data_IF_983953460396
#
_entry.id   IF_983953460396
#
_cell.length_a   1.000
_cell.length_b   1.000
_cell.length_c   1.000
_cell.angle_alpha   90.00
_cell.angle_beta   90.00
_cell.angle_gamma   90.00
#
_symmetry.space_group_name_H-M   'P 1'
#
loop_
_entity.id
_entity.type
_entity.pdbx_description
1 polymer ?
#
# COMPACT_ATOMS: atom_id res chain seq x y z
N UNK A 1 -17.87 -1.37 -23.09
CA UNK A 1 -18.77 -0.66 -21.91
C UNK A 1 -17.16 0.11 -21.57
N UNK A 2 -17.67 1.37 -21.34
CA UNK A 2 -16.05 2.30 -21.31
C UNK A 2 -16.02 2.06 -19.67
N UNK A 3 -15.25 1.89 -19.42
CA UNK A 3 -14.67 2.02 -17.92
C UNK A 3 -14.54 3.15 -17.38
N UNK A 4 -15.70 3.27 -16.25
CA UNK A 4 -15.81 4.65 -15.53
C UNK A 4 -14.32 5.24 -14.97
N UNK A 5 -14.37 6.17 -15.20
CA UNK A 5 -12.08 6.45 -14.82
C UNK A 5 -12.87 7.76 -14.25
N UNK A 6 -12.78 8.23 -13.05
CA UNK A 6 -12.84 9.13 -12.12
C UNK A 6 -12.50 9.32 -10.91
N UNK A 7 -11.50 10.55 -10.85
CA UNK A 7 -10.54 10.66 -9.86
C UNK A 7 -11.41 12.60 -9.31
N UNK A 8 -11.00 12.16 -7.82
CA UNK A 8 -11.03 13.64 -6.87
C UNK A 8 -10.12 14.03 -6.37
N UNK A 9 -9.96 15.11 -6.98
CA UNK A 9 -8.67 16.33 -6.85
C UNK A 9 -9.01 16.98 -6.39
N UNK A 10 -7.95 17.99 -4.89
CA UNK A 10 -7.67 19.37 -4.50
C UNK A 10 -6.30 19.40 -3.79
N UNK A 11 -6.67 20.34 -3.78
CA UNK A 11 -5.04 20.73 -2.52
C UNK A 11 -4.87 20.53 -1.25
N UNK A 12 -3.80 20.03 -0.73
CA UNK A 12 -3.64 19.76 0.44
C UNK A 12 -5.07 20.54 1.93
N UNK A 13 -4.84 22.02 0.99
CA UNK A 13 -5.79 22.82 2.08
C UNK A 13 -6.68 23.66 1.31
N UNK A 14 -7.17 23.06 0.20
CA UNK A 14 -8.61 23.33 -0.48
C UNK A 14 -9.69 22.87 0.17
N UNK A 15 -10.76 23.80 -0.16
CA UNK A 15 -12.28 23.15 0.97
C UNK A 15 -12.45 22.89 -0.26
N UNK A 16 -12.43 23.01 -1.82
CA UNK A 16 -13.13 22.75 -3.24
C UNK A 16 -12.45 21.25 -3.23
N UNK A 17 -13.46 20.23 -3.86
CA UNK A 17 -12.90 19.35 -4.36
C UNK A 17 -13.63 18.65 -5.81
N UNK A 18 -12.94 18.94 -6.99
CA UNK A 18 -12.98 18.58 -8.35
C UNK A 18 -12.90 17.10 -8.27
N UNK A 19 -14.40 16.73 -8.94
CA UNK A 19 -14.41 15.61 -9.65
C UNK A 19 -13.70 15.72 -11.11
N UNK A 20 -12.75 14.99 -11.73
CA UNK A 20 -13.14 14.66 -13.54
C UNK A 20 -13.18 13.64 -13.58
N UNK A 21 -13.41 13.19 -14.73
CA UNK A 21 -13.51 11.31 -15.17
C UNK A 21 -14.72 11.80 -15.96
N UNK A 22 -14.77 10.50 -16.59
CA UNK A 22 -16.01 9.79 -16.63
C UNK A 22 -17.05 8.71 -16.00
N UNK A 23 -17.99 9.33 -15.70
CA UNK A 23 -18.94 8.52 -15.51
C UNK A 23 -19.80 7.23 -16.38
N UNK A 24 -20.46 6.21 -15.62
CA UNK A 24 -21.11 4.91 -16.11
C UNK A 24 -22.72 5.59 -16.33
N UNK A 25 -22.94 5.53 -17.79
CA UNK A 25 -24.21 5.59 -17.76
C UNK A 25 -25.17 5.03 -17.49
N UNK A 26 -26.44 5.03 -16.94
CA UNK A 26 -27.67 4.07 -16.38
C UNK A 26 -27.06 3.71 -14.63
N UNK A 27 -26.47 4.52 -14.46
CA UNK A 27 -26.26 4.03 -12.56
C UNK A 27 -26.84 5.10 -11.86
N UNK A 28 -27.73 4.74 -11.08
CA UNK A 28 -28.40 5.68 -10.24
C UNK A 28 -27.54 6.51 -9.08
N UNK A 29 -26.59 5.43 -8.47
CA UNK A 29 -25.40 5.40 -7.90
C UNK A 29 -24.25 5.58 -8.00
N UNK A 30 -22.70 5.80 -7.97
CA UNK A 30 -21.53 5.69 -8.33
C UNK A 30 -20.74 6.45 -7.36
N UNK A 31 -19.96 5.79 -6.82
CA UNK A 31 -19.20 6.24 -5.58
C UNK A 31 -17.64 6.42 -6.37
N UNK A 32 -16.92 7.40 -5.87
CA UNK A 32 -16.16 8.29 -5.98
C UNK A 32 -15.29 8.25 -4.75
N UNK A 33 -13.97 7.36 -4.16
CA UNK A 33 -13.28 7.84 -3.32
C UNK A 33 -11.99 8.83 -3.56
N UNK A 34 -12.02 9.97 -2.64
CA UNK A 34 -11.33 10.91 -2.41
C UNK A 34 -10.42 10.99 -0.63
N UNK A 35 -9.25 11.82 -0.76
CA UNK A 35 -8.72 12.10 0.09
C UNK A 35 -9.26 12.83 1.32
N UNK A 36 -9.76 12.67 2.90
CA UNK A 36 -10.50 13.82 3.49
C UNK A 36 -9.65 14.96 3.71
N UNK A 37 -9.82 16.31 3.07
CA UNK A 37 -9.39 17.13 3.73
C UNK A 37 -9.69 17.91 5.77
N UNK A 38 -8.51 18.02 5.97
CA UNK A 38 -8.65 18.41 7.48
C UNK A 38 -9.40 17.26 8.41
N UNK A 39 -8.87 15.88 8.36
CA UNK A 39 -9.62 14.93 8.98
C UNK A 39 -9.94 15.03 10.06
N UNK A 40 -9.10 15.85 11.03
CA UNK A 40 -9.53 16.36 12.71
C UNK A 40 -10.19 17.35 12.34
N UNK A 41 -10.74 18.21 11.71
CA UNK A 41 -11.64 19.14 11.55
C UNK A 41 -13.24 18.22 11.09
N UNK A 42 -13.28 17.37 10.19
CA UNK A 42 -14.12 16.30 9.85
C UNK A 42 -14.90 15.71 11.14
N UNK A 43 -13.57 14.93 11.88
CA UNK A 43 -14.11 13.96 12.82
C UNK A 43 -14.60 14.84 13.97
N UNK A 44 -14.55 16.03 14.05
CA UNK A 44 -15.03 17.04 15.22
C UNK A 44 -16.15 17.22 14.98
N UNK A 45 -16.63 17.57 13.87
CA UNK A 45 -17.70 18.10 13.43
C UNK A 45 -18.79 16.82 13.23
N UNK A 46 -18.51 15.80 12.40
CA UNK A 46 -19.37 14.64 12.43
C UNK A 46 -19.29 13.91 14.15
N UNK A 47 -18.48 14.17 14.92
CA UNK A 47 -18.98 13.61 16.39
C UNK A 47 -19.87 14.42 16.82
N UNK A 48 -19.80 15.67 16.94
CA UNK A 48 -20.43 16.91 17.42
C UNK A 48 -21.69 16.76 17.09
N UNK A 49 -22.30 16.39 15.81
CA UNK A 49 -23.39 16.24 15.48
C UNK A 49 -24.23 14.96 15.86
N UNK A 50 -23.89 13.60 15.66
CA UNK A 50 -23.79 12.88 16.83
C UNK A 50 -24.41 13.03 17.95
N UNK A 51 -23.57 14.09 18.46
CA UNK A 51 -23.61 13.95 20.13
C UNK A 51 -25.21 14.66 20.19
N UNK A 52 -24.97 15.91 19.39
CA UNK A 52 -26.83 16.50 19.52
C UNK A 52 -27.57 15.63 18.92
N UNK A 53 -27.54 15.05 18.03
CA UNK A 53 -28.54 13.73 17.55
C UNK A 53 -28.91 12.94 18.89
N UNK A 54 -28.18 12.75 19.93
CA UNK A 54 -28.61 12.08 21.05
C UNK A 54 -28.45 12.91 22.31
N UNK A 55 -29.02 13.97 22.15
CA UNK A 55 -29.70 15.10 23.17
C UNK A 55 -28.71 15.79 24.25
N UNK A 56 -26.88 15.63 23.41
CA UNK A 56 -25.95 15.89 24.35
C UNK A 56 -25.37 17.65 23.31
N UNK A 57 -25.59 18.43 24.76
CA UNK A 57 -25.24 19.62 24.64
C UNK A 57 -23.70 19.89 24.19
N UNK A 58 -22.82 20.34 23.21
CA UNK A 58 -21.79 20.29 22.91
C UNK A 58 -21.49 21.84 22.96
N UNK A 59 -20.73 22.44 24.52
CA UNK A 59 -20.26 23.99 24.30
C UNK A 59 -18.91 24.10 23.69
N UNK A 60 -18.86 24.97 23.44
CA UNK A 60 -17.50 25.62 22.87
C UNK A 60 -16.99 26.69 23.88
N UNK A 61 -16.23 25.93 25.30
CA UNK A 61 -15.74 26.38 26.13
C UNK A 61 -14.02 26.79 25.65
N UNK A 62 -13.44 27.71 26.34
CA UNK A 62 -11.93 27.35 26.16
C UNK A 62 -11.29 26.47 27.18
N UNK A 63 -10.65 25.26 27.11
CA UNK A 63 -10.24 24.74 28.39
C UNK A 63 -9.10 25.38 28.61
N UNK A 64 -8.61 25.24 29.96
CA UNK A 64 -7.89 25.50 30.56
C UNK A 64 -6.76 24.76 30.60
N UNK A 65 -5.13 24.46 30.73
CA UNK A 65 -4.88 23.06 30.52
C UNK A 65 -4.83 22.61 31.49
N UNK A 66 -5.63 21.53 31.52
CA UNK A 66 -5.80 20.73 32.99
C UNK A 66 -4.40 19.49 32.92
N UNK A 67 -4.65 18.83 33.82
CA UNK A 67 -3.53 17.74 33.65
C UNK A 67 -4.42 16.54 32.85
N UNK A 68 -3.57 15.81 32.01
CA UNK A 68 -4.11 15.02 31.16
C UNK A 68 -4.61 13.23 31.97
N UNK A 69 -5.64 12.94 32.18
CA UNK A 69 -6.36 11.70 32.66
C UNK A 69 -6.22 11.26 31.25
N UNK A 70 -6.05 9.97 31.65
CA UNK A 70 -6.65 8.41 30.69
C UNK A 70 -8.10 8.22 31.25
N UNK A 71 -8.95 8.47 30.06
CA UNK A 71 -9.99 8.45 30.04
C UNK A 71 -10.54 7.07 29.12
N UNK A 72 -9.93 6.60 28.14
CA UNK A 72 -10.20 5.31 27.29
C UNK A 72 -9.11 5.22 26.47
N UNK A 73 -8.46 3.86 26.68
CA UNK A 73 -7.54 3.23 25.72
C UNK A 73 -7.78 2.39 24.62
N UNK A 74 -7.79 3.11 23.57
CA UNK A 74 -8.26 1.88 22.17
C UNK A 74 -6.56 1.02 22.11
N UNK A 75 -6.75 -0.20 22.30
CA UNK A 75 -5.50 -1.35 21.31
C UNK A 75 -5.91 -1.58 19.94
N UNK A 76 -5.16 -1.11 19.43
CA UNK A 76 -4.79 -1.73 17.74
C UNK A 76 -4.95 -3.40 17.75
N UNK A 77 -5.22 -3.58 16.55
CA UNK A 77 -4.49 -5.09 16.34
C UNK A 77 -3.26 -5.71 16.23
N UNK A 78 -3.05 -6.45 16.29
CA UNK A 78 -1.29 -7.03 16.58
C UNK A 78 -0.82 -6.34 14.99
N UNK A 79 0.35 -6.32 15.07
CA UNK A 79 1.00 -5.55 13.97
C UNK A 79 1.11 -6.72 12.82
N UNK A 80 0.92 -7.65 12.73
CA UNK A 80 1.02 -8.89 11.67
C UNK A 80 -0.46 -8.79 11.06
N UNK A 81 -1.10 -8.14 11.50
CA UNK A 81 -2.98 -8.27 10.90
C UNK A 81 -2.95 -7.19 10.69
N UNK A 82 -2.17 -6.04 11.15
CA UNK A 82 -1.66 -4.13 10.12
C UNK A 82 -0.89 -4.46 9.05
N UNK A 83 0.30 -5.34 8.86
CA UNK A 83 0.92 -5.74 7.83
C UNK A 83 -0.22 -6.36 6.93
N UNK A 84 -0.82 -7.40 7.05
CA UNK A 84 -1.74 -8.12 6.27
C UNK A 84 -2.91 -7.57 5.65
N UNK A 85 -3.55 -6.61 6.31
CA UNK A 85 -4.39 -6.03 5.79
C UNK A 85 -3.87 -4.38 4.55
N UNK A 86 -2.61 -4.07 5.22
CA UNK A 86 -1.86 -3.23 4.38
C UNK A 86 -1.43 -3.90 3.23
N UNK A 87 -0.72 -5.13 2.97
CA UNK A 87 -0.27 -5.44 1.82
C UNK A 87 -1.64 -6.19 0.79
N UNK A 88 -2.34 -6.80 1.35
CA UNK A 88 -3.40 -7.31 0.62
C UNK A 88 -4.51 -6.25 0.12
N UNK A 89 -4.64 -5.07 0.90
CA UNK A 89 -5.59 -4.07 0.04
C UNK A 89 -4.81 -2.62 -0.22
N UNK A 90 -3.63 -3.02 -0.06
CA UNK A 90 -2.77 -1.86 -0.55
C UNK A 90 -3.26 -0.15 -0.01
N UNK A 91 -3.02 -0.40 1.53
CA UNK A 91 -3.66 0.66 2.50
C UNK A 91 -2.27 1.34 2.46
N UNK A 92 -2.32 2.24 1.58
CA UNK A 92 -1.46 3.83 1.56
C UNK A 92 -1.19 4.18 3.21
N UNK A 93 -2.49 4.28 3.99
CA UNK A 93 -2.81 4.94 5.18
C UNK A 93 -1.66 4.08 6.38
N UNK A 94 -2.28 3.05 6.25
CA UNK A 94 -1.49 1.81 6.96
C UNK A 94 0.28 1.82 6.98
N UNK A 95 0.67 1.72 5.88
CA UNK A 95 2.00 2.06 5.28
C UNK A 95 2.65 3.04 5.57
N UNK A 96 1.78 4.67 5.64
CA UNK A 96 2.67 5.58 6.46
C UNK A 96 2.18 5.34 7.92
N UNK A 97 1.63 5.25 8.34
CA UNK A 97 1.84 5.08 10.14
C UNK A 97 2.54 4.06 10.69
N UNK A 98 3.16 2.92 9.58
CA UNK A 98 4.15 1.44 9.93
C UNK A 98 5.27 2.13 9.95
N UNK A 99 5.30 3.28 8.81
CA UNK A 99 6.79 4.23 8.59
C UNK A 99 6.94 5.13 10.53
N UNK A 100 6.01 5.44 10.82
CA UNK A 100 5.97 6.39 11.46
C UNK A 100 6.31 5.70 13.43
N UNK A 101 6.00 4.38 13.15
CA UNK A 101 5.84 3.46 14.22
C UNK A 101 7.78 3.05 14.01
N UNK A 102 8.24 2.88 12.89
CA UNK A 102 9.79 3.00 12.85
C UNK A 102 10.11 3.74 14.11
N UNK A 103 9.93 5.09 13.08
CA UNK A 103 10.66 6.41 13.98
C UNK A 103 9.87 7.52 13.23
N UNK A 104 9.03 7.98 14.14
CA UNK A 104 7.97 9.11 14.33
C UNK A 104 8.60 10.35 13.21
N UNK A 105 9.62 10.78 13.03
CA UNK A 105 10.04 11.80 11.99
C UNK A 105 11.59 11.34 10.92
N UNK A 106 11.92 10.46 11.42
CA UNK A 106 13.19 9.97 10.72
C UNK A 106 13.58 8.38 10.08
N UNK A 107 12.09 8.19 9.86
CA UNK A 107 11.96 6.69 9.53
C UNK A 107 12.47 6.17 8.36
N UNK A 108 12.83 7.28 7.47
CA UNK A 108 14.05 6.89 6.22
C UNK A 108 15.03 6.51 6.52
N UNK A 109 15.71 7.27 7.37
CA UNK A 109 17.13 7.13 8.03
C UNK A 109 17.54 5.85 8.82
N UNK A 110 16.23 5.57 10.04
CA UNK A 110 16.19 4.53 10.98
C UNK A 110 15.88 3.03 10.29
N UNK A 111 15.42 3.06 8.53
CA UNK A 111 14.98 1.87 7.68
C UNK A 111 16.17 1.57 7.19
N UNK A 112 17.13 2.78 6.58
CA UNK A 112 18.46 2.34 6.31
C UNK A 112 19.67 1.92 7.18
N UNK A 113 19.44 2.35 8.58
CA UNK A 113 20.36 1.63 9.63
C UNK A 113 19.82 0.16 9.73
N UNK A 114 18.34 -0.06 9.86
CA UNK A 114 18.14 -1.57 10.12
C UNK A 114 18.66 -2.62 8.63
N UNK A 115 18.39 -1.98 7.48
CA UNK A 115 18.74 -2.83 6.45
C UNK A 115 20.50 -3.05 6.48
N UNK A 116 21.21 -2.34 6.97
CA UNK A 116 22.39 -2.27 7.07
C UNK A 116 23.04 -3.50 8.56
N UNK A 117 22.13 -2.94 9.36
CA UNK A 117 22.17 -4.33 10.33
C UNK A 117 21.49 -5.55 10.21
N UNK A 118 20.92 -5.76 9.59
CA UNK A 118 20.83 -6.91 8.43
C UNK A 118 21.29 -7.21 7.43
N UNK A 119 22.09 -6.60 7.00
CA UNK A 119 23.75 -7.45 6.13
C UNK A 119 23.07 -6.58 4.77
N UNK A 120 21.98 -6.06 4.25
CA UNK A 120 21.22 -5.55 3.39
C UNK A 120 22.15 -4.29 2.48
N UNK A 121 22.78 -4.27 1.50
CA UNK A 121 23.68 -3.18 1.07
C UNK A 121 22.58 -2.33 0.78
N UNK A 122 22.17 -0.70 1.01
CA UNK A 122 20.83 0.55 0.30
C UNK A 122 21.80 1.21 -0.25
N UNK A 123 22.48 1.24 -0.88
CA UNK A 123 23.66 2.42 -1.26
C UNK A 123 23.18 2.67 -2.64
N UNK A 124 22.24 4.51 -2.32
CA UNK A 124 21.78 4.82 -3.70
C UNK A 124 19.99 4.67 -3.14
N UNK A 125 19.68 4.06 -1.82
CA UNK A 125 18.32 3.98 -1.88
C UNK A 125 18.00 5.73 -1.59
N UNK A 126 16.63 6.10 -1.97
CA UNK A 126 16.03 7.11 -1.75
C UNK A 126 14.53 6.99 -1.19
N UNK A 127 14.16 7.22 -0.11
CA UNK A 127 12.92 7.00 0.89
C UNK A 127 12.12 8.63 0.85
N UNK A 128 10.94 8.91 0.66
CA UNK A 128 10.07 10.10 1.12
C UNK A 128 8.75 9.64 1.90
N UNK A 129 8.22 8.70 1.36
CA UNK A 129 6.99 8.32 2.04
C UNK A 129 7.34 7.00 1.75
N UNK A 130 6.16 6.30 3.25
CA UNK A 130 6.02 4.64 2.92
C UNK A 130 5.36 3.72 2.53
N UNK A 131 4.42 4.54 1.48
CA UNK A 131 3.54 3.95 1.04
C UNK A 131 3.86 3.80 -0.16
N UNK A 132 5.18 4.46 -0.71
CA UNK A 132 5.66 4.21 -2.51
C UNK A 132 4.66 4.93 -3.31
N UNK A 133 4.45 6.33 -2.96
CA UNK A 133 3.55 7.05 -3.70
C UNK A 133 4.38 8.58 -4.28
N UNK A 134 5.43 8.83 -4.26
CA UNK A 134 6.66 9.85 -4.19
C UNK A 134 6.87 9.42 -5.35
N UNK A 135 7.10 9.76 -6.13
CA UNK A 135 8.12 9.51 -7.64
C UNK A 135 9.71 10.10 -7.47
N UNK A 136 9.70 10.34 -6.11
CA UNK A 136 10.56 10.78 -5.62
C UNK A 136 11.41 9.17 -4.93
N UNK A 137 10.79 8.31 -4.32
CA UNK A 137 11.54 7.16 -4.09
C UNK A 137 12.13 6.37 -4.92
N UNK A 138 13.38 5.88 -4.88
CA UNK A 138 14.66 4.96 -5.33
C UNK A 138 14.51 4.26 -4.51
N UNK A 139 14.77 2.72 -5.29
CA UNK A 139 15.10 2.00 -4.06
C UNK A 139 15.78 0.81 -5.18
N UNK A 140 17.05 0.16 -4.71
CA UNK A 140 17.83 -0.58 -5.88
C UNK A 140 16.71 -1.99 -5.88
N UNK A 141 16.43 -2.93 -7.04
CA UNK A 141 15.85 -3.93 -6.60
C UNK A 141 16.34 -5.23 -5.89
N UNK A 142 17.72 -5.34 -5.99
CA UNK A 142 18.51 -6.02 -4.80
C UNK A 142 17.92 -5.96 -3.48
N UNK A 143 17.82 -4.80 -2.93
CA UNK A 143 17.41 -4.02 -1.39
C UNK A 143 16.10 -5.23 -1.17
N UNK A 144 15.07 -4.86 -2.45
CA UNK A 144 13.81 -5.95 -1.93
C UNK A 144 13.97 -7.17 -1.92
N UNK A 145 14.85 -7.49 -3.05
CA UNK A 145 15.39 -9.09 -3.42
C UNK A 145 15.69 -9.73 -1.98
N UNK A 146 16.68 -8.35 -1.27
CA UNK A 146 17.86 -9.07 -0.16
C UNK A 146 16.47 -9.16 0.96
N UNK A 147 16.03 -8.15 0.91
CA UNK A 147 15.07 -7.79 2.49
C UNK A 147 14.01 -8.73 2.36
N UNK A 148 13.45 -9.47 0.96
CA UNK A 148 12.69 -10.84 0.92
C UNK A 148 13.16 -11.66 1.64
N UNK A 149 14.10 -12.26 1.29
CA UNK A 149 15.22 -13.28 1.76
C UNK A 149 15.83 -13.30 2.93
N UNK A 150 15.68 -12.05 3.57
CA UNK A 150 16.13 -12.14 5.12
C UNK A 150 14.72 -12.32 6.07
N UNK A 151 13.68 -11.33 5.45
CA UNK A 151 12.12 -11.90 6.08
C UNK A 151 11.89 -13.26 6.14
N UNK A 152 11.75 -14.16 4.87
CA UNK A 152 12.01 -15.50 4.82
C UNK A 152 12.46 -16.67 6.48
N UNK A 153 13.82 -15.87 6.53
CA UNK A 153 14.49 -16.62 7.40
C UNK A 153 14.29 -15.83 8.87
N UNK A 154 14.12 -15.07 9.24
CA UNK A 154 13.68 -14.40 10.49
C UNK A 154 12.31 -14.22 10.67
N UNK A 155 11.25 -14.24 9.86
CA UNK A 155 9.46 -14.13 10.33
C UNK A 155 9.28 -15.19 9.57
N UNK A 156 10.48 -16.37 8.81
CA UNK A 156 9.03 -17.40 8.08
C UNK A 156 8.54 -17.10 7.04
N UNK A 157 7.06 -17.56 6.67
CA UNK A 157 6.10 -17.52 5.64
C UNK A 157 5.20 -16.00 6.17
N UNK A 158 5.41 -15.74 7.37
CA UNK A 158 4.32 -14.65 7.87
C UNK A 158 4.14 -13.43 6.87
N UNK A 159 5.44 -12.54 6.31
CA UNK A 159 5.06 -11.78 5.36
C UNK A 159 4.32 -12.52 3.61
N UNK A 160 5.24 -13.51 3.42
CA UNK A 160 4.48 -13.85 2.46
C UNK A 160 3.29 -13.69 2.26
N UNK A 161 2.70 -14.63 3.35
CA UNK A 161 1.39 -14.79 3.67
C UNK A 161 0.51 -13.18 3.86
N UNK A 162 0.99 -12.37 4.15
CA UNK A 162 0.48 -11.02 3.79
C UNK A 162 0.47 -10.50 2.43
N UNK A 163 1.05 -10.83 1.39
CA UNK A 163 0.70 -10.69 0.19
C UNK A 163 -0.07 -11.49 -0.42
N UNK A 164 -0.87 -10.20 -1.54
CA UNK A 164 -1.60 -10.55 -2.58
C UNK A 164 -1.05 -11.98 -3.63
N UNK A 165 -1.93 -12.42 -3.76
CA UNK A 165 -1.50 -14.32 -4.43
C UNK A 165 -2.30 -14.27 -5.53
N UNK A 166 -1.62 -14.23 -6.54
CA UNK A 166 -1.72 -14.78 -8.09
C UNK A 166 -3.41 -15.41 -8.66
N UNK A 167 -4.18 -14.47 -8.96
CA UNK A 167 -5.36 -15.21 -9.50
C UNK A 167 -6.25 -15.78 -8.51
N UNK A 168 -6.09 -15.12 -7.06
CA UNK A 168 -7.26 -15.13 -5.70
C UNK A 168 -7.19 -13.75 -4.99
N UNK A 169 -6.79 -13.08 -4.78
CA UNK A 169 -6.87 -11.79 -4.14
C UNK A 169 -6.17 -10.55 -4.17
N UNK A 170 -6.41 -9.50 -3.68
CA UNK A 170 -5.72 -7.98 -3.78
C UNK A 170 -5.32 -7.45 -5.40
N UNK A 171 -4.02 -7.05 -4.95
CA UNK A 171 -3.59 -6.46 -6.62
C UNK A 171 -3.44 -7.59 -7.72
N UNK A 172 -3.57 -9.00 -7.01
CA UNK A 172 -3.18 -9.94 -7.91
C UNK A 172 -3.82 -10.67 -8.61
N UNK A 173 -5.42 -10.39 -7.88
CA UNK A 173 -6.55 -11.59 -8.80
C UNK A 173 -6.41 -11.19 -9.74
N UNK A 174 -6.65 -10.41 -10.62
CA UNK A 174 -6.25 -10.33 -12.15
C UNK A 174 -5.09 -10.49 -12.73
N UNK A 175 -3.82 -10.92 -12.02
CA UNK A 175 -2.53 -11.15 -12.65
C UNK A 175 -2.56 -11.74 -13.51
N UNK A 176 -3.31 -13.24 -13.63
CA UNK A 176 -3.36 -14.06 -14.45
C UNK A 176 -3.38 -13.87 -16.56
N UNK A 177 -3.63 -13.31 -16.25
CA UNK A 177 -4.36 -13.16 -18.03
C UNK A 177 -3.27 -13.68 -18.96
N UNK A 178 -2.93 -14.28 -19.48
CA UNK A 178 -1.69 -15.36 -20.33
C UNK A 178 -0.48 -15.77 -19.45
N UNK A 179 -0.55 -15.29 -17.73
CA UNK A 179 0.26 -16.24 -17.55
C UNK A 179 -0.22 -17.42 -16.28
N UNK A 180 -1.50 -18.19 -16.63
CA UNK A 180 -1.95 -18.81 -15.76
C UNK A 180 -1.54 -19.78 -14.90
N UNK A 181 -0.19 -20.28 -14.96
CA UNK A 181 0.70 -21.09 -14.63
C UNK A 181 1.70 -20.81 -13.01
N UNK A 182 1.05 -19.16 -13.26
CA UNK A 182 1.38 -18.51 -11.94
C UNK A 182 0.44 -18.45 -10.91
N UNK A 183 -1.02 -18.60 -11.18
CA UNK A 183 -1.81 -19.27 -10.27
C UNK A 183 -1.95 -19.87 -9.05
N UNK A 184 -1.90 -19.34 -8.15
CA UNK A 184 -1.63 -19.56 -6.42
C UNK A 184 0.06 -19.75 -6.15
N UNK A 185 0.85 -19.93 -7.06
CA UNK A 185 2.11 -20.15 -7.13
C UNK A 185 2.83 -18.43 -6.75
N UNK A 186 2.89 -17.89 -7.05
CA UNK A 186 3.19 -16.29 -7.02
C UNK A 186 2.36 -15.46 -5.67
N UNK A 187 2.96 -15.09 -4.57
CA UNK A 187 2.64 -13.89 -3.73
C UNK A 187 3.67 -12.90 -3.73
N UNK A 188 2.92 -11.78 -4.25
CA UNK A 188 4.02 -10.74 -4.51
C UNK A 188 2.59 -9.06 -4.28
N UNK A 189 3.37 -7.89 -3.65
CA UNK A 189 2.73 -6.67 -3.41
C UNK A 189 3.44 -6.09 -4.69
N UNK A 190 2.36 -5.23 -5.45
CA UNK A 190 2.27 -4.44 -6.60
C UNK A 190 2.29 -3.34 -6.39
N UNK A 191 3.15 -2.57 -7.29
CA UNK A 191 3.24 -1.13 -6.71
C UNK A 191 3.20 -0.37 -8.55
N UNK A 192 2.08 0.78 -8.64
CA UNK A 192 1.33 1.35 -10.10
C UNK A 192 1.57 2.94 -10.17
N UNK A 193 1.95 3.59 -10.61
CA UNK A 193 2.01 4.89 -11.15
C UNK A 193 2.18 5.10 -12.31
N UNK A 194 1.67 6.67 -12.77
CA UNK A 194 1.84 6.43 -14.58
C UNK A 194 3.29 6.53 -14.86
N UNK A 195 3.52 5.48 -15.77
CA UNK A 195 5.01 5.07 -16.21
C UNK A 195 5.67 3.92 -15.53
N UNK A 196 5.22 3.67 -14.47
CA UNK A 196 5.90 3.00 -13.11
C UNK A 196 4.85 1.42 -13.01
N UNK A 197 5.94 0.73 -12.96
CA UNK A 197 5.19 -0.94 -12.71
C UNK A 197 5.97 -1.45 -11.69
N UNK A 198 5.90 -2.15 -10.74
CA UNK A 198 6.96 -2.79 -9.83
C UNK A 198 5.93 -4.06 -9.10
N UNK A 199 6.92 -5.13 -8.79
CA UNK A 199 6.21 -6.45 -8.20
C UNK A 199 7.73 -7.29 -7.68
N UNK A 200 7.22 -7.44 -6.16
CA UNK A 200 8.22 -7.86 -5.63
C UNK A 200 7.31 -9.05 -4.39
N UNK A 201 8.02 -9.98 -4.43
CA UNK A 201 7.60 -11.22 -3.67
C UNK A 201 7.95 -12.47 -3.68
N UNK A 202 7.56 -13.59 -3.71
CA UNK A 202 7.96 -15.35 -3.51
C UNK A 202 6.94 -16.00 -4.98
N UNK A 203 7.95 -16.61 -5.46
CA UNK A 203 7.56 -17.53 -6.45
C UNK A 203 7.90 -18.89 -6.08
N UNK A 204 6.29 -20.25 -6.13
CA UNK A 204 7.02 -21.16 -5.83
C UNK A 204 7.01 -21.66 -7.21
N UNK A 205 8.54 -22.53 -7.32
CA UNK A 205 8.96 -23.09 -8.80
C UNK A 205 7.94 -24.42 -8.66
N UNK A 206 7.94 -25.28 -10.36
CA UNK A 206 6.97 -26.54 -10.39
C UNK A 206 8.30 -27.66 -9.28
N UNK A 207 9.54 -27.37 -8.90
CA UNK A 207 9.77 -28.10 -7.90
C UNK A 207 9.68 -27.78 -6.36
N UNK A 208 8.90 -26.85 -6.51
CA UNK A 208 8.18 -26.63 -4.83
C UNK A 208 9.42 -25.89 -4.00
N UNK A 209 10.04 -25.49 -4.96
CA UNK A 209 11.04 -24.35 -4.28
C UNK A 209 10.63 -22.65 -4.24
N UNK A 210 11.17 -22.16 -3.06
CA UNK A 210 10.64 -21.18 -2.97
C UNK A 210 11.38 -19.96 -3.35
N UNK A 211 11.02 -19.09 -4.62
CA UNK A 211 12.41 -17.97 -4.99
C UNK A 211 12.17 -16.67 -4.38
N UNK A 212 12.56 -16.03 -4.38
CA UNK A 212 12.72 -14.51 -3.80
C UNK A 212 12.43 -13.47 -4.86
N UNK A 213 11.77 -12.47 -6.06
CA UNK A 213 11.89 -11.66 -6.91
C UNK A 213 11.59 -10.38 -6.78
N UNK A 214 11.94 -9.35 -8.04
CA UNK A 214 11.57 -8.53 -7.60
C UNK A 214 11.80 -7.79 -8.91
N UNK A 215 10.67 -7.20 -9.86
CA UNK A 215 10.69 -6.40 -11.17
C UNK A 215 10.45 -5.06 -10.50
N UNK A 216 11.01 -3.97 -10.67
CA UNK A 216 11.00 -2.78 -10.92
C UNK A 216 11.28 -1.93 -12.59
N UNK A 217 10.09 -1.57 -12.91
CA UNK A 217 9.89 -0.95 -14.57
C UNK A 217 9.35 0.24 -14.29
N UNK A 218 10.44 0.94 -14.92
CA UNK A 218 10.03 2.78 -15.09
C UNK A 218 10.42 3.00 -16.12
N UNK A 219 9.67 3.99 -16.80
CA UNK A 219 9.13 5.00 -18.13
C UNK A 219 8.70 3.97 -18.99
N UNK A 220 7.75 2.99 -18.94
CA UNK A 220 7.33 1.84 -20.24
C UNK A 220 6.55 2.80 -21.66
N UNK A 221 6.56 2.56 -22.74
CA UNK A 221 5.67 2.95 -23.34
C UNK A 221 4.60 2.33 -24.07
N UNK A 222 4.57 1.04 -23.70
CA UNK A 222 3.60 0.29 -23.62
C UNK A 222 2.44 0.14 -23.30
N UNK A 223 1.22 -0.66 -23.37
CA UNK A 223 0.21 -0.70 -22.59
C UNK A 223 0.31 -1.37 -21.26
N UNK A 224 -0.50 -1.20 -20.36
CA UNK A 224 -0.45 -1.79 -19.05
C UNK A 224 -0.46 -3.30 -19.39
N UNK A 225 -1.21 -3.64 -20.28
CA UNK A 225 -1.90 -5.23 -20.65
C UNK A 225 -0.57 -6.05 -21.33
N UNK A 226 -0.07 -5.38 -22.20
CA UNK A 226 1.03 -5.56 -22.79
C UNK A 226 2.23 -5.87 -21.72
N UNK A 227 2.73 -4.57 -20.91
CA UNK A 227 3.57 -4.47 -20.17
C UNK A 227 3.34 -6.38 -18.58
N UNK A 228 1.70 -6.36 -18.62
CA UNK A 228 1.30 -7.29 -17.44
C UNK A 228 1.77 -8.79 -17.83
N UNK A 229 1.59 -9.05 -19.53
CA UNK A 229 1.40 -10.02 -20.35
C UNK A 229 3.32 -10.37 -20.42
N UNK A 230 4.18 -9.42 -20.49
CA UNK A 230 5.69 -9.81 -20.62
C UNK A 230 5.97 -9.75 -19.61
N UNK A 231 6.03 -9.29 -18.79
CA UNK A 231 6.54 -9.91 -16.82
C UNK A 231 5.75 -11.13 -16.84
N UNK A 232 4.50 -11.30 -17.23
CA UNK A 232 4.24 -12.48 -16.73
C UNK A 232 4.52 -13.69 -17.22
N UNK A 233 4.74 -13.80 -18.44
CA UNK A 233 5.90 -14.59 -19.30
C UNK A 233 7.23 -15.04 -18.56
N UNK A 234 7.89 -13.53 -18.40
CA UNK A 234 9.11 -13.53 -17.79
C UNK A 234 9.16 -14.30 -16.70
N UNK A 235 8.53 -14.47 -15.35
CA UNK A 235 7.90 -15.09 -14.48
C UNK A 235 7.88 -16.10 -14.68
N UNK A 236 6.75 -16.58 -15.47
CA UNK A 236 6.69 -18.10 -15.65
C UNK A 236 7.68 -18.82 -16.18
N UNK A 237 8.47 -18.50 -16.71
CA UNK A 237 9.62 -18.95 -17.35
C UNK A 237 10.62 -19.62 -16.18
N UNK A 238 10.56 -18.37 -14.74
CA UNK A 238 11.44 -19.05 -13.72
C UNK A 238 10.58 -20.39 -13.08
N UNK A 239 9.51 -20.74 -13.09
CA UNK A 239 8.96 -21.93 -12.65
C UNK A 239 9.88 -23.03 -12.90
N UNK A 240 10.02 -23.15 -13.77
CA UNK A 240 11.03 -24.55 -14.09
C UNK A 240 12.59 -24.66 -13.72
N UNK A 241 12.78 -23.93 -12.92
CA UNK A 241 14.27 -23.37 -12.35
C UNK A 241 13.91 -24.45 -10.99
#
# INVERSE_FOLDING_TARGET
>A
MESASSWVFGGPYSEVLCIRGTLPQNRTLFKVKGAIHRPAEVFVAELTDILKARGITVAKKKIEEQPRTEWLTLTSPELGEIVFHTNKASVNLFAEALGCLVAPADWPEKVGMLLKEAGIPAEGMILKDACGLSPMDAVPASVFTDLLVYADKVVGETLGRSLPVAGKDGGLSGYCIGATALKGRMQAKTGSMSGVRCLAGYLTTTGNERMAFTVLINHYTCTASQLQKAVGKFLQSLLSY
#
